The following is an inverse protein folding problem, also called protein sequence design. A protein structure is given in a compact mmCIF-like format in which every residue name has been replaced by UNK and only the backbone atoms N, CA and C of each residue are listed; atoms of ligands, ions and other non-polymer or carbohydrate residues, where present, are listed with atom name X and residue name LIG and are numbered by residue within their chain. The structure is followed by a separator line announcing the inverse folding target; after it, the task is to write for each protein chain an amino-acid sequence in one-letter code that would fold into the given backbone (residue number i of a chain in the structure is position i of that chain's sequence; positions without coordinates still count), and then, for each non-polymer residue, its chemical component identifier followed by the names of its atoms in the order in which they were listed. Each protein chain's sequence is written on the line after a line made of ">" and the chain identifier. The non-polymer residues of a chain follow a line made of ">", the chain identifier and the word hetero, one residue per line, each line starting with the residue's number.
data_IF_332724740601
#
_entry.id   IF_332724740601
#
_cell.length_a   1.000
_cell.length_b   1.000
_cell.length_c   1.000
_cell.angle_alpha   90.00
_cell.angle_beta   90.00
_cell.angle_gamma   90.00
#
_symmetry.space_group_name_H-M   'P 1'
#
loop_
_entity.id
_entity.type
_entity.pdbx_description
1 polymer ?
#
# COMPACT_ATOMS: atom_id res chain seq x y z
N UNK A 1 -50.88 -63.08 46.47
CA UNK A 1 -48.71 -63.22 46.03
C UNK A 1 -48.49 -62.65 44.38
N UNK A 2 -49.73 -62.33 43.35
CA UNK A 2 -49.33 -62.28 42.66
C UNK A 2 -49.37 -60.38 42.14
N UNK A 3 -49.65 -59.80 43.35
CA UNK A 3 -49.66 -58.19 43.30
C UNK A 3 -48.38 -58.06 43.82
N UNK A 4 -47.39 -58.76 44.41
CA UNK A 4 -46.17 -58.92 44.79
C UNK A 4 -44.87 -58.89 43.93
N UNK A 5 -45.23 -60.11 42.80
CA UNK A 5 -44.67 -59.89 41.33
C UNK A 5 -44.71 -58.74 40.76
N UNK A 6 -45.78 -58.21 40.28
CA UNK A 6 -45.96 -57.22 39.75
C UNK A 6 -45.42 -56.03 40.42
N UNK A 7 -45.36 -55.30 41.38
CA UNK A 7 -45.17 -54.56 42.23
C UNK A 7 -43.51 -54.42 42.25
N UNK A 8 -42.95 -55.71 42.37
CA UNK A 8 -41.18 -56.03 42.09
C UNK A 8 -40.85 -55.55 40.50
N UNK A 9 -41.37 -56.02 39.65
CA UNK A 9 -40.97 -55.20 38.43
C UNK A 9 -41.03 -53.93 37.91
N UNK A 10 -41.63 -53.12 38.80
CA UNK A 10 -41.80 -51.76 38.74
C UNK A 10 -40.67 -51.39 39.29
N UNK A 11 -39.44 -52.22 40.18
CA UNK A 11 -37.85 -52.10 40.74
C UNK A 11 -37.11 -52.13 39.20
N UNK A 12 -37.09 -52.81 38.12
CA UNK A 12 -36.72 -53.19 37.08
C UNK A 12 -36.57 -51.79 36.43
N UNK A 13 -38.15 -51.58 36.45
CA UNK A 13 -38.37 -50.36 35.37
C UNK A 13 -37.47 -48.98 35.77
N UNK A 14 -37.38 -48.59 37.36
CA UNK A 14 -36.87 -47.44 37.96
C UNK A 14 -35.47 -48.07 37.49
N UNK A 15 -34.88 -49.11 37.47
CA UNK A 15 -33.26 -49.23 37.22
C UNK A 15 -33.09 -48.64 35.86
N UNK A 16 -33.70 -49.18 35.03
CA UNK A 16 -34.01 -48.35 33.43
C UNK A 16 -34.15 -47.07 33.58
N UNK A 17 -34.27 -46.70 34.25
CA UNK A 17 -35.00 -44.93 34.67
C UNK A 17 -33.15 -44.62 35.14
N UNK A 18 -32.31 -45.39 35.94
CA UNK A 18 -30.92 -44.92 36.68
C UNK A 18 -30.15 -44.96 35.10
N UNK A 19 -30.34 -45.55 34.29
CA UNK A 19 -29.45 -45.85 33.12
C UNK A 19 -29.88 -44.51 32.20
N UNK A 20 -31.11 -44.25 31.95
CA UNK A 20 -31.38 -42.68 31.48
C UNK A 20 -30.57 -42.03 32.17
N UNK A 21 -31.06 -41.98 32.82
CA UNK A 21 -30.13 -40.78 34.16
C UNK A 21 -29.08 -40.84 33.69
N UNK A 22 -28.36 -41.76 33.31
CA UNK A 22 -26.57 -41.57 33.85
C UNK A 22 -26.40 -40.96 32.38
N UNK A 23 -27.17 -40.95 31.14
CA UNK A 23 -26.84 -39.88 29.97
C UNK A 23 -26.89 -38.51 30.07
N UNK A 24 -27.38 -38.21 31.21
CA UNK A 24 -27.44 -36.58 31.48
C UNK A 24 -26.71 -35.99 31.79
N UNK A 25 -25.98 -34.67 31.34
CA UNK A 25 -24.81 -34.31 31.92
C UNK A 25 -25.29 -32.88 33.03
N UNK A 26 -26.77 -32.26 32.97
CA UNK A 26 -27.38 -31.28 33.78
C UNK A 26 -27.99 -31.81 34.71
N UNK A 27 -28.48 -31.54 35.59
CA UNK A 27 -29.86 -32.24 36.96
C UNK A 27 -29.64 -33.08 37.07
N UNK A 28 -28.77 -34.06 37.21
CA UNK A 28 -29.02 -35.87 37.54
C UNK A 28 -28.95 -35.63 38.94
N UNK A 29 -28.06 -34.68 40.11
CA UNK A 29 -28.95 -35.03 41.26
C UNK A 29 -30.46 -35.10 41.80
N UNK A 30 -31.02 -33.89 40.96
CA UNK A 30 -32.88 -34.09 40.96
C UNK A 30 -33.36 -34.99 40.31
N UNK A 31 -32.86 -36.05 39.24
CA UNK A 31 -33.66 -37.08 38.83
C UNK A 31 -33.28 -38.16 39.52
N UNK A 32 -32.26 -37.87 39.99
CA UNK A 32 -31.78 -39.35 41.25
C UNK A 32 -32.24 -39.29 42.30
N UNK A 33 -32.75 -37.90 43.26
CA UNK A 33 -33.38 -37.85 44.15
C UNK A 33 -34.94 -38.23 43.52
N UNK A 34 -35.61 -38.18 42.41
CA UNK A 34 -36.74 -38.55 42.14
C UNK A 34 -36.98 -39.90 41.57
N UNK A 35 -35.63 -40.57 41.31
CA UNK A 35 -35.70 -41.99 41.49
C UNK A 35 -35.58 -42.44 43.01
N UNK A 36 -34.83 -42.10 43.46
CA UNK A 36 -35.05 -42.54 44.63
C UNK A 36 -36.19 -42.71 45.55
N UNK A 37 -37.15 -41.37 45.79
CA UNK A 37 -38.46 -41.61 45.88
C UNK A 37 -39.33 -42.21 45.63
N UNK A 38 -39.23 -42.65 44.16
CA UNK A 38 -39.76 -43.74 43.83
C UNK A 38 -39.14 -45.11 43.82
N UNK A 39 -37.98 -45.26 44.22
CA UNK A 39 -38.18 -46.34 44.98
C UNK A 39 -38.37 -46.99 46.07
N UNK A 40 -38.44 -45.58 47.09
CA UNK A 40 -38.86 -45.32 48.58
C UNK A 40 -40.56 -46.51 48.61
N UNK A 41 -40.61 -45.44 47.28
CA UNK A 41 -42.56 -45.60 47.97
C UNK A 41 -43.08 -47.10 47.22
N UNK A 42 -42.23 -47.46 46.25
CA UNK A 42 -42.36 -49.08 45.43
C UNK A 42 -42.24 -50.01 47.22
N UNK A 43 -41.12 -49.66 47.49
CA UNK A 43 -40.52 -50.04 49.46
C UNK A 43 -41.81 -49.98 50.12
N UNK A 44 -42.65 -48.94 50.52
CA UNK A 44 -43.70 -48.95 51.38
C UNK A 44 -44.53 -49.40 50.56
N UNK A 45 -44.76 -49.54 49.55
CA UNK A 45 -46.11 -50.31 48.62
C UNK A 45 -45.77 -52.16 49.06
N UNK A 46 -44.73 -52.43 49.01
CA UNK A 46 -44.05 -53.81 49.29
C UNK A 46 -44.34 -54.34 50.59
N UNK A 47 -43.98 -53.40 51.57
CA UNK A 47 -44.24 -53.35 53.04
C UNK A 47 -45.24 -53.09 53.77
N UNK A 48 -46.32 -52.79 52.93
CA UNK A 48 -47.96 -52.70 53.32
C UNK A 48 -48.90 -53.89 52.73
N UNK A 49 -48.14 -54.10 51.83
CA UNK A 49 -48.76 -55.06 50.81
C UNK A 49 -48.47 -56.47 51.90
N UNK A 50 -47.39 -56.48 52.19
CA UNK A 50 -47.06 -57.78 53.23
C UNK A 50 -47.53 -57.84 54.79
N UNK A 51 -47.36 -56.73 55.16
CA UNK A 51 -48.01 -56.21 56.67
C UNK A 51 -49.33 -55.89 57.65
N UNK A 52 -50.32 -55.51 56.04
CA UNK A 52 -51.36 -55.47 56.22
C UNK A 52 -52.48 -56.05 55.61
N UNK A 53 -53.95 -56.34 55.54
CA UNK A 53 -54.74 -57.05 55.28
C UNK A 53 -55.56 -55.88 53.99
N UNK A 54 -54.61 -56.04 53.29
CA UNK A 54 -54.83 -55.08 51.95
C UNK A 54 -55.81 -56.16 51.09
N UNK A 55 -57.64 -54.80 50.45
CA UNK A 55 -57.85 -56.15 49.51
C UNK A 55 -57.18 -55.73 47.96
N UNK A 56 -57.53 -56.93 47.25
CA UNK A 56 -57.11 -56.74 45.72
C UNK A 56 -57.18 -55.44 45.63
N UNK A 57 -58.11 -54.89 45.18
CA UNK A 57 -58.90 -53.96 44.40
C UNK A 57 -57.56 -52.14 45.04
N UNK A 58 -57.33 -52.24 46.20
CA UNK A 58 -56.63 -51.52 46.98
C UNK A 58 -54.91 -51.70 46.25
N UNK A 59 -54.80 -52.85 46.09
CA UNK A 59 -53.53 -53.10 45.60
C UNK A 59 -53.25 -52.49 44.33
N UNK A 60 -54.24 -53.08 43.50
CA UNK A 60 -54.52 -52.51 42.21
C UNK A 60 -54.43 -51.25 41.85
N UNK A 61 -55.34 -50.36 42.31
CA UNK A 61 -55.25 -49.11 42.61
C UNK A 61 -53.57 -48.43 43.09
N UNK A 62 -53.60 -48.81 43.67
CA UNK A 62 -51.81 -48.37 44.47
C UNK A 62 -50.95 -48.58 43.51
N UNK A 63 -50.84 -49.71 42.82
CA UNK A 63 -50.06 -50.45 41.37
C UNK A 63 -50.01 -49.14 40.50
N UNK A 64 -51.23 -49.28 40.08
CA UNK A 64 -51.79 -48.29 38.81
C UNK A 64 -51.01 -46.64 39.05
N UNK A 65 -51.57 -46.31 40.48
CA UNK A 65 -51.06 -44.70 40.70
C UNK A 65 -49.47 -44.77 40.22
N UNK A 66 -48.29 -45.96 41.36
CA UNK A 66 -47.20 -45.67 40.76
C UNK A 66 -46.66 -45.84 39.10
N UNK A 67 -47.39 -46.93 38.72
CA UNK A 67 -47.08 -47.59 37.38
C UNK A 67 -47.36 -45.37 36.86
N UNK A 68 -48.50 -45.06 36.81
CA UNK A 68 -48.39 -43.49 36.41
C UNK A 68 -47.57 -42.81 36.66
N UNK A 69 -47.31 -42.95 38.01
CA UNK A 69 -46.12 -41.45 38.18
C UNK A 69 -44.79 -42.52 37.75
N UNK A 70 -44.17 -43.80 37.59
CA UNK A 70 -42.89 -43.82 36.95
C UNK A 70 -43.05 -43.41 35.72
N UNK A 71 -43.89 -43.64 34.58
CA UNK A 71 -44.43 -43.26 33.19
C UNK A 71 -44.66 -42.07 33.24
N UNK A 72 -44.74 -40.90 34.32
CA UNK A 72 -44.87 -39.65 34.01
C UNK A 72 -43.63 -39.06 33.84
N UNK A 73 -42.48 -39.47 35.27
CA UNK A 73 -41.29 -39.60 35.49
C UNK A 73 -40.31 -39.63 34.10
N UNK A 74 -40.39 -40.85 33.85
CA UNK A 74 -39.61 -41.42 32.45
C UNK A 74 -40.07 -40.83 31.37
N UNK A 75 -41.26 -39.87 31.23
CA UNK A 75 -41.64 -38.84 29.99
C UNK A 75 -40.75 -38.11 30.38
N UNK A 76 -41.01 -37.45 31.86
CA UNK A 76 -39.91 -36.39 31.35
C UNK A 76 -38.62 -36.41 31.39
N UNK A 77 -37.79 -37.39 31.66
CA UNK A 77 -36.82 -37.92 31.87
C UNK A 77 -36.37 -38.10 30.27
N UNK A 78 -37.16 -38.65 29.47
CA UNK A 78 -36.82 -38.75 28.14
C UNK A 78 -36.70 -37.58 26.92
N UNK A 79 -37.42 -36.53 27.71
CA UNK A 79 -37.94 -35.28 27.18
C UNK A 79 -36.06 -34.51 27.51
N UNK A 80 -35.74 -34.22 28.66
CA UNK A 80 -34.91 -33.15 29.11
C UNK A 80 -33.15 -34.07 28.48
N UNK A 81 -33.04 -35.36 28.73
CA UNK A 81 -32.34 -36.41 27.50
C UNK A 81 -32.29 -35.76 26.24
N UNK A 82 -33.65 -35.66 25.63
CA UNK A 82 -33.63 -35.18 24.41
C UNK A 82 -33.58 -34.14 24.03
N UNK A 83 -33.78 -32.89 24.94
CA UNK A 83 -33.10 -31.49 24.90
C UNK A 83 -31.96 -31.35 24.53
N UNK A 84 -31.34 -31.97 25.73
CA UNK A 84 -29.60 -32.33 26.16
C UNK A 84 -29.40 -32.56 24.80
N UNK A 85 -29.34 -33.50 23.99
CA UNK A 85 -28.62 -34.07 22.90
C UNK A 85 -29.28 -32.89 21.80
N UNK A 86 -30.24 -32.39 21.25
CA UNK A 86 -30.31 -31.56 20.31
C UNK A 86 -29.67 -29.91 20.73
N UNK A 87 -30.02 -29.85 22.18
CA UNK A 87 -28.53 -28.61 22.63
C UNK A 87 -27.20 -28.72 22.08
N UNK A 88 -26.60 -29.96 22.82
CA UNK A 88 -25.18 -30.66 22.38
C UNK A 88 -25.04 -31.08 21.23
N UNK A 89 -25.72 -31.53 20.34
CA UNK A 89 -25.84 -31.25 18.29
C UNK A 89 -25.52 -29.77 18.06
N UNK A 90 -26.28 -28.86 18.67
CA UNK A 90 -26.69 -27.40 18.06
C UNK A 90 -25.36 -26.67 18.36
N UNK A 91 -25.19 -27.03 19.47
CA UNK A 91 -23.65 -26.36 19.53
C UNK A 91 -22.55 -26.69 19.38
N UNK A 92 -22.07 -28.16 18.76
CA UNK A 92 -21.59 -28.77 18.23
C UNK A 92 -21.54 -28.11 16.67
N UNK A 93 -22.90 -27.81 15.73
CA UNK A 93 -22.65 -27.35 14.69
C UNK A 93 -22.63 -25.69 14.44
N UNK A 94 -22.92 -25.07 15.87
CA UNK A 94 -22.30 -23.60 16.03
C UNK A 94 -20.99 -23.41 16.02
N UNK A 95 -20.02 -24.51 16.57
CA UNK A 95 -18.51 -24.27 16.48
C UNK A 95 -17.99 -25.03 15.24
N UNK A 96 -18.79 -25.99 13.85
CA UNK A 96 -18.11 -26.30 13.30
C UNK A 96 -18.31 -24.99 12.19
N UNK A 97 -19.65 -24.12 12.29
CA UNK A 97 -19.93 -23.54 11.32
C UNK A 97 -18.83 -22.30 11.80
N UNK A 98 -18.57 -21.62 12.70
CA UNK A 98 -17.49 -21.03 13.03
C UNK A 98 -16.26 -21.03 12.51
N UNK A 99 -15.77 -22.64 13.08
CA UNK A 99 -14.45 -22.42 12.14
C UNK A 99 -14.48 -22.74 10.74
N UNK A 100 -15.29 -23.53 10.00
CA UNK A 100 -15.79 -22.75 8.57
C UNK A 100 -15.49 -21.60 8.03
N UNK A 101 -16.09 -20.54 8.77
CA UNK A 101 -16.47 -18.99 8.63
C UNK A 101 -14.98 -18.48 8.77
N UNK A 102 -14.08 -18.98 9.47
CA UNK A 102 -13.02 -18.84 10.17
C UNK A 102 -11.66 -19.07 8.86
N UNK A 103 -11.85 -20.46 8.74
CA UNK A 103 -10.86 -20.67 7.77
C UNK A 103 -11.01 -20.10 6.43
N UNK A 104 -12.36 -19.54 6.30
CA UNK A 104 -12.89 -19.29 4.36
C UNK A 104 -12.07 -17.62 4.57
N UNK A 105 -12.29 -17.03 6.12
CA UNK A 105 -11.58 -15.66 6.68
C UNK A 105 -10.41 -15.39 6.26
N UNK A 106 -9.67 -16.70 6.52
CA UNK A 106 -8.05 -16.79 6.92
C UNK A 106 -7.78 -17.00 5.18
N UNK A 107 -8.16 -18.18 4.20
CA UNK A 107 -8.16 -18.11 2.93
C UNK A 107 -7.94 -16.60 2.29
N UNK A 108 -9.55 -16.20 2.08
CA UNK A 108 -9.80 -14.75 1.66
C UNK A 108 -8.34 -13.76 1.68
N UNK A 109 -8.17 -13.16 3.08
CA UNK A 109 -7.41 -12.35 3.34
C UNK A 109 -5.76 -13.43 2.99
N UNK A 110 -5.28 -14.74 3.36
CA UNK A 110 -4.06 -14.71 2.54
C UNK A 110 -4.33 -14.43 0.96
N UNK A 111 -5.31 -14.79 0.12
CA UNK A 111 -5.32 -14.42 -1.18
C UNK A 111 -5.21 -12.69 -1.65
N UNK A 112 -6.10 -12.34 -0.44
CA UNK A 112 -5.70 -10.81 -0.80
C UNK A 112 -4.05 -10.05 -0.90
N UNK A 113 -3.53 -10.83 0.12
CA UNK A 113 -2.37 -10.62 0.51
C UNK A 113 -1.51 -11.02 -0.83
N UNK A 114 -1.71 -12.21 -1.43
CA UNK A 114 -0.88 -12.52 -2.30
C UNK A 114 -0.76 -11.86 -3.26
N UNK A 115 -2.34 -11.53 -4.06
CA UNK A 115 -2.61 -10.37 -5.32
C UNK A 115 -1.98 -9.27 -4.95
N UNK A 116 -1.82 -8.43 -3.98
CA UNK A 116 -1.52 -7.22 -3.35
C UNK A 116 0.24 -7.73 -3.63
N UNK A 117 1.21 -8.65 -2.89
CA UNK A 117 2.43 -8.78 -3.14
C UNK A 117 2.89 -9.28 -4.71
N UNK A 118 1.94 -9.52 -5.99
CA UNK A 118 2.32 -9.65 -6.81
C UNK A 118 1.72 -8.54 -7.55
N UNK A 119 0.91 -7.53 -7.42
CA UNK A 119 0.86 -6.07 -7.88
C UNK A 119 1.88 -5.46 -7.76
N UNK A 120 2.35 -4.99 -6.08
CA UNK A 120 4.21 -4.68 -5.78
C UNK A 120 4.66 -5.30 -6.47
N UNK A 121 5.00 -6.57 -6.67
CA UNK A 121 6.30 -7.15 -8.48
C UNK A 121 6.57 -6.53 -9.21
N UNK A 122 4.49 -6.72 -9.85
CA UNK A 122 4.53 -5.82 -10.95
C UNK A 122 5.22 -4.61 -11.23
N UNK A 123 4.64 -3.33 -10.03
CA UNK A 123 5.10 -2.17 -9.79
C UNK A 123 6.62 -2.46 -9.82
N UNK A 124 7.17 -3.06 -9.11
CA UNK A 124 8.68 -2.85 -8.62
C UNK A 124 9.51 -2.99 -9.90
N UNK A 125 8.99 -3.97 -10.46
CA UNK A 125 9.43 -4.25 -12.27
C UNK A 125 9.51 -3.44 -13.02
N UNK A 126 8.37 -2.86 -13.14
CA UNK A 126 7.92 -1.96 -13.96
C UNK A 126 9.12 -0.77 -13.98
N UNK A 127 9.32 0.03 -12.43
CA UNK A 127 9.65 0.97 -11.95
C UNK A 127 11.23 0.65 -12.41
N UNK A 128 11.71 -0.67 -11.77
CA UNK A 128 12.98 -1.15 -12.52
C UNK A 128 13.11 -0.71 -13.51
N UNK A 129 12.97 -1.20 -15.03
CA UNK A 129 12.71 -1.57 -16.12
C UNK A 129 13.00 0.56 -16.39
N UNK A 130 11.68 1.06 -16.44
CA UNK A 130 12.21 2.45 -16.80
C UNK A 130 13.13 3.55 -16.48
N UNK A 131 13.42 2.71 -15.13
CA UNK A 131 14.94 3.34 -14.78
C UNK A 131 15.66 3.02 -15.33
N UNK A 132 16.33 1.65 -15.52
CA UNK A 132 17.03 1.05 -16.75
C UNK A 132 16.74 2.04 -18.34
N UNK A 133 16.07 2.00 -18.53
CA UNK A 133 15.64 2.46 -20.14
C UNK A 133 16.13 4.00 -20.18
N UNK A 134 15.71 4.87 -18.23
CA UNK A 134 16.08 6.11 -18.61
C UNK A 134 17.62 6.74 -18.46
N UNK A 135 18.22 5.47 -17.69
CA UNK A 135 19.71 5.20 -17.24
C UNK A 135 20.32 5.21 -18.58
N UNK A 136 20.13 4.46 -19.72
CA UNK A 136 20.65 4.19 -21.36
C UNK A 136 20.07 5.01 -22.03
N UNK A 137 19.14 5.82 -21.72
CA UNK A 137 18.75 7.29 -22.91
C UNK A 137 19.79 8.34 -22.34
N UNK A 138 20.16 8.66 -20.60
CA UNK A 138 21.30 9.62 -20.27
C UNK A 138 22.47 9.14 -20.40
N UNK A 139 22.68 7.87 -20.57
CA UNK A 139 23.85 7.43 -21.40
C UNK A 139 24.45 7.29 -22.55
N UNK A 140 23.32 7.59 -23.29
CA UNK A 140 23.71 7.66 -24.92
C UNK A 140 23.71 9.49 -25.13
N UNK A 141 22.94 9.95 -24.22
CA UNK A 141 22.82 11.72 -24.44
C UNK A 141 24.49 11.58 -24.06
N UNK A 142 24.68 12.02 -23.16
CA UNK A 142 25.63 12.17 -22.54
C UNK A 142 26.70 12.01 -22.80
N UNK A 143 27.10 10.19 -23.86
CA UNK A 143 28.20 10.23 -24.87
C UNK A 143 27.91 10.66 -26.14
N UNK A 144 26.79 11.20 -26.26
CA UNK A 144 27.03 12.12 -27.65
C UNK A 144 27.22 13.71 -27.72
N UNK A 145 26.92 14.25 -26.50
CA UNK A 145 27.39 15.65 -25.73
C UNK A 145 28.88 15.44 -25.43
N UNK A 146 29.41 14.48 -25.22
CA UNK A 146 30.71 14.04 -25.12
C UNK A 146 31.62 14.29 -26.08
N UNK A 147 31.24 13.25 -27.18
CA UNK A 147 31.35 13.70 -28.88
C UNK A 147 31.64 14.86 -28.82
N UNK A 148 30.54 15.29 -29.45
CA UNK A 148 30.19 16.83 -29.68
C UNK A 148 31.05 17.60 -29.23
N UNK A 149 31.66 17.80 -27.83
CA UNK A 149 32.34 18.76 -27.02
C UNK A 149 34.12 18.60 -27.14
N UNK A 150 34.09 17.02 -27.84
CA UNK A 150 35.39 16.36 -28.18
C UNK A 150 35.92 17.59 -30.01
N UNK A 151 34.80 17.25 -30.66
CA UNK A 151 34.88 17.57 -31.93
C UNK A 151 34.77 18.89 -31.95
N UNK A 152 34.31 19.55 -30.99
CA UNK A 152 34.44 21.30 -30.84
C UNK A 152 35.65 21.66 -30.49
N UNK A 153 36.20 20.98 -29.43
CA UNK A 153 37.68 21.37 -28.91
C UNK A 153 38.70 20.94 -30.21
N UNK A 154 39.10 20.03 -30.84
CA UNK A 154 39.50 19.51 -31.89
C UNK A 154 39.85 20.47 -32.70
N UNK A 155 38.49 21.26 -33.52
CA UNK A 155 38.01 22.55 -34.22
C UNK A 155 38.49 23.43 -33.86
N UNK A 156 38.15 24.12 -32.51
CA UNK A 156 39.43 25.07 -31.88
C UNK A 156 41.34 25.18 -32.13
N UNK A 157 41.41 24.00 -31.95
CA UNK A 157 42.77 23.61 -31.87
C UNK A 157 43.37 23.39 -33.34
N UNK A 158 42.45 23.37 -34.27
CA UNK A 158 42.74 23.41 -35.27
C UNK A 158 43.04 24.59 -35.75
N UNK A 159 41.49 25.89 -35.66
CA UNK A 159 41.48 27.01 -35.75
C UNK A 159 42.98 27.82 -35.23
N UNK A 160 42.62 27.30 -33.89
CA UNK A 160 43.74 28.14 -33.33
C UNK A 160 45.45 27.73 -34.06
N UNK A 161 45.69 26.90 -34.20
CA UNK A 161 46.86 26.43 -35.28
C UNK A 161 46.93 27.17 -36.36
N UNK A 162 46.08 27.29 -36.88
CA UNK A 162 45.89 27.52 -38.64
C UNK A 162 46.42 29.30 -38.05
N UNK A 163 45.69 29.44 -37.30
CA UNK A 163 46.04 31.19 -37.29
C UNK A 163 47.22 31.41 -36.25
N UNK A 164 47.74 30.59 -35.50
CA UNK A 164 49.03 30.80 -35.10
C UNK A 164 49.89 30.54 -36.42
N UNK A 165 49.99 29.91 -37.29
CA UNK A 165 50.78 30.06 -38.96
C UNK A 165 50.42 31.20 -39.80
N UNK A 166 49.15 31.73 -39.53
CA UNK A 166 49.29 32.57 -40.22
C UNK A 166 49.97 33.99 -39.92
N UNK A 167 49.70 34.00 -38.26
CA UNK A 167 50.14 35.25 -37.22
C UNK A 167 52.14 34.83 -38.08
N UNK A 168 52.55 33.94 -37.65
CA UNK A 168 54.35 33.72 -37.98
C UNK A 168 54.24 34.08 -39.14
N UNK A 169 53.15 33.44 -40.52
CA UNK A 169 53.70 34.15 -41.89
C UNK A 169 54.05 35.71 -41.85
N UNK A 170 53.02 36.56 -41.49
CA UNK A 170 52.57 37.74 -41.02
C UNK A 170 53.98 38.02 -40.51
N UNK A 171 54.46 37.86 -39.45
CA UNK A 171 55.22 38.27 -38.86
C UNK A 171 57.02 38.04 -39.60
N UNK A 172 57.16 37.14 -40.85
CA UNK A 172 58.32 36.82 -41.51
C UNK A 172 57.70 37.87 -42.60
N UNK A 173 56.83 38.03 -43.07
CA UNK A 173 56.87 38.92 -44.22
C UNK A 173 56.81 40.17 -43.92
N UNK A 174 56.53 40.52 -42.35
CA UNK A 174 57.11 42.16 -41.89
C UNK A 174 58.31 42.28 -41.56
N UNK A 175 59.01 41.37 -41.23
CA UNK A 175 60.33 41.29 -40.46
C UNK A 175 61.09 41.42 -42.38
N UNK A 176 60.70 40.66 -43.53
CA UNK A 176 61.29 41.10 -44.68
C UNK A 176 61.38 41.93 -45.23
N UNK A 177 59.96 42.49 -45.16
CA UNK A 177 59.67 43.95 -45.87
C UNK A 177 60.42 45.09 -45.27
N UNK A 178 60.57 44.90 -43.59
CA UNK A 178 61.38 46.40 -42.81
C UNK A 178 63.09 45.64 -43.57
N UNK A 179 63.64 44.54 -43.74
CA UNK A 179 64.71 44.59 -44.13
C UNK A 179 64.86 45.03 -45.52
N UNK A 180 64.36 44.51 -46.47
CA UNK A 180 63.95 45.26 -47.87
C UNK A 180 64.05 47.18 -47.75
N UNK A 181 63.19 47.51 -46.54
CA UNK A 181 63.19 48.61 -46.55
C UNK A 181 64.40 49.18 -46.07
N UNK A 182 65.17 48.62 -45.52
CA UNK A 182 66.36 49.36 -44.83
C UNK A 182 67.72 49.32 -45.77
N UNK A 183 67.55 48.28 -46.51
CA UNK A 183 68.78 47.83 -48.13
C UNK A 183 68.38 48.92 -49.10
N UNK A 184 66.85 49.33 -49.52
CA UNK A 184 66.36 50.23 -50.74
C UNK A 184 66.79 51.56 -50.19
N UNK A 185 66.78 51.67 -49.19
CA UNK A 185 66.42 53.25 -48.60
C UNK A 185 65.35 54.17 -48.85
N UNK A 186 64.58 53.39 -48.92
CA UNK A 186 62.50 53.71 -48.81
C UNK A 186 61.86 53.46 -47.68
N UNK A 187 61.82 54.60 -47.32
CA UNK A 187 60.75 54.52 -45.71
C UNK A 187 59.71 54.18 -46.17
N UNK A 188 59.45 52.82 -45.99
CA UNK A 188 58.40 52.18 -46.13
C UNK A 188 57.11 52.97 -44.74
N UNK A 189 56.35 53.17 -44.34
CA UNK A 189 55.36 53.37 -43.63
C UNK A 189 54.07 52.46 -43.47
N UNK A 190 54.76 51.51 -42.82
CA UNK A 190 54.24 50.37 -42.50
C UNK A 190 53.07 50.74 -41.69
N UNK A 191 51.87 50.46 -42.25
CA UNK A 191 50.13 51.05 -40.86
C UNK A 191 50.61 49.99 -39.49
N UNK A 192 50.84 50.36 -38.47
CA UNK A 192 49.83 49.66 -36.97
C UNK A 192 48.39 49.49 -37.16
N UNK A 193 48.01 48.46 -36.96
CA UNK A 193 47.11 48.09 -36.61
C UNK A 193 46.84 48.29 -35.55
N UNK A 194 46.16 48.97 -34.91
CA UNK A 194 45.57 49.65 -33.64
C UNK A 194 44.18 48.96 -33.75
N UNK A 195 44.22 48.12 -33.24
CA UNK A 195 42.83 47.66 -32.28
C UNK A 195 42.09 48.73 -31.54
N UNK A 196 41.40 49.29 -32.35
CA UNK A 196 40.52 50.64 -31.67
C UNK A 196 39.33 50.58 -32.38
N UNK A 197 38.34 49.75 -32.02
CA UNK A 197 36.50 49.55 -31.75
C UNK A 197 36.52 48.61 -30.33
N UNK A 198 36.63 48.87 -29.58
CA UNK A 198 35.64 48.89 -28.52
C UNK A 198 35.12 50.51 -27.78
N UNK A 199 34.73 51.40 -28.26
CA UNK A 199 33.65 52.26 -27.78
C UNK A 199 32.83 52.23 -27.32
N UNK A 200 32.39 52.23 -26.38
CA UNK A 200 30.86 52.78 -25.62
C UNK A 200 29.41 52.99 -26.85
N UNK A 201 29.03 51.90 -26.73
CA UNK A 201 28.09 51.78 -26.81
C UNK A 201 26.63 52.31 -26.22
N UNK A 202 26.84 51.85 -25.03
CA UNK A 202 26.05 52.61 -23.66
C UNK A 202 25.29 53.65 -23.24
N UNK A 203 25.38 54.11 -23.98
CA UNK A 203 25.22 55.84 -23.56
C UNK A 203 23.99 56.15 -24.85
N UNK A 204 23.74 55.75 -26.12
CA UNK A 204 23.00 56.45 -26.53
C UNK A 204 21.56 56.45 -26.83
N UNK A 205 21.17 54.93 -26.07
CA UNK A 205 19.47 54.33 -25.96
C UNK A 205 19.61 54.23 -24.66
N UNK A 206 18.93 54.80 -23.49
CA UNK A 206 18.56 54.97 -21.95
C UNK A 206 17.71 54.22 -21.95
N UNK A 207 17.29 52.90 -22.31
CA UNK A 207 15.43 52.21 -22.51
C UNK A 207 15.39 51.65 -21.28
N UNK A 208 15.70 52.38 -20.16
CA UNK A 208 15.17 51.65 -18.80
C UNK A 208 13.52 52.19 -18.72
N UNK A 209 12.97 52.83 -18.98
CA UNK A 209 12.08 53.05 -19.10
C UNK A 209 10.48 52.42 -19.79
N UNK A 210 11.09 51.97 -20.57
CA UNK A 210 10.21 51.73 -21.78
C UNK A 210 9.14 49.92 -21.33
N UNK A 211 8.37 50.15 -21.27
CA UNK A 211 7.69 48.87 -20.95
C UNK A 211 7.59 47.95 -22.53
N UNK A 212 7.31 46.66 -22.01
CA UNK A 212 7.38 45.43 -22.62
C UNK A 212 7.02 45.73 -24.48
N UNK A 213 5.16 46.19 -24.18
CA UNK A 213 4.40 46.72 -25.40
C UNK A 213 5.60 47.84 -26.30
N UNK A 214 6.26 48.56 -25.73
CA UNK A 214 6.74 49.41 -26.30
C UNK A 214 8.53 49.48 -27.01
N UNK A 215 8.95 48.18 -26.30
CA UNK A 215 9.98 47.48 -26.69
C UNK A 215 9.79 46.56 -28.06
N UNK A 216 8.97 46.20 -27.69
CA UNK A 216 8.13 44.87 -28.45
C UNK A 216 7.86 45.62 -30.31
N UNK A 217 7.25 46.89 -30.00
CA UNK A 217 6.96 47.68 -31.17
C UNK A 217 8.03 48.41 -31.55
N UNK A 218 8.88 49.08 -30.83
CA UNK A 218 10.14 49.29 -31.28
C UNK A 218 10.76 48.27 -32.05
N UNK A 219 11.15 47.21 -32.08
CA UNK A 219 11.42 45.63 -32.62
C UNK A 219 10.81 45.77 -33.78
N UNK A 220 9.98 45.56 -33.95
CA UNK A 220 8.87 45.08 -35.18
C UNK A 220 9.05 46.73 -36.08
N UNK A 221 9.12 47.64 -35.98
CA UNK A 221 8.64 48.89 -36.61
C UNK A 221 10.26 49.94 -36.89
N UNK A 222 10.99 49.16 -36.26
CA UNK A 222 12.76 50.54 -36.17
C UNK A 222 13.77 49.20 -36.87
N UNK A 223 14.57 49.69 -37.62
CA UNK A 223 15.35 49.54 -38.46
C UNK A 223 17.20 49.53 -38.23
N UNK A 224 17.15 50.37 -37.09
CA UNK A 224 18.10 51.00 -36.58
C UNK A 224 18.95 49.78 -35.76
N UNK A 225 19.86 48.95 -36.18
CA UNK A 225 21.00 48.17 -35.72
C UNK A 225 21.25 48.60 -34.24
N UNK A 226 21.77 49.71 -33.84
CA UNK A 226 22.30 50.18 -32.70
C UNK A 226 20.97 50.05 -31.53
N UNK A 227 19.93 50.43 -31.62
CA UNK A 227 18.53 50.12 -30.35
C UNK A 227 18.30 49.25 -30.71
N UNK A 228 18.31 48.44 -31.52
CA UNK A 228 17.68 46.78 -32.09
C UNK A 228 18.73 45.93 -30.91
N UNK A 229 19.90 46.10 -30.92
CA UNK A 229 21.27 45.55 -30.30
C UNK A 229 20.64 45.62 -28.56
N UNK A 230 20.59 47.55 -28.20
CA UNK A 230 19.83 47.86 -26.92
C UNK A 230 18.85 47.47 -26.53
N UNK A 231 17.72 47.40 -27.02
CA UNK A 231 16.48 46.95 -26.95
C UNK A 231 16.59 45.46 -26.27
N UNK A 232 17.22 44.20 -27.30
CA UNK A 232 17.71 42.90 -26.97
C UNK A 232 18.62 42.74 -25.67
N UNK A 233 19.73 43.61 -25.19
CA UNK A 233 20.53 43.79 -23.87
C UNK A 233 19.71 44.19 -22.88
N UNK A 234 18.77 45.11 -22.95
CA UNK A 234 17.51 45.39 -21.86
C UNK A 234 16.44 43.98 -21.51
N UNK A 235 16.27 43.96 -22.37
CA UNK A 235 15.29 42.72 -22.51
C UNK A 235 16.01 41.27 -21.42
N UNK A 236 17.45 41.21 -21.90
CA UNK A 236 17.91 40.21 -21.41
C UNK A 236 18.50 40.74 -20.07
N UNK A 237 18.94 41.89 -19.44
CA UNK A 237 19.24 42.18 -18.17
C UNK A 237 17.28 42.00 -17.26
N UNK A 238 16.22 42.43 -17.65
CA UNK A 238 15.05 42.26 -16.88
C UNK A 238 15.20 41.01 -16.81
N UNK A 239 15.06 39.86 -17.87
CA UNK A 239 15.09 38.58 -17.51
C UNK A 239 15.90 38.06 -16.38
N UNK A 240 17.05 38.19 -16.68
CA UNK A 240 17.91 38.03 -15.73
C UNK A 240 17.85 38.34 -14.44
N UNK A 241 17.24 39.48 -13.86
CA UNK A 241 16.45 39.67 -12.98
C UNK A 241 15.26 38.71 -11.85
N UNK A 242 14.61 38.83 -13.05
CA UNK A 242 13.62 38.00 -12.86
C UNK A 242 14.08 36.48 -12.42
N UNK A 243 14.54 35.76 -13.28
CA UNK A 243 15.55 34.68 -12.95
C UNK A 243 15.90 34.56 -11.87
N UNK A 244 17.06 35.40 -11.40
CA UNK A 244 17.37 35.87 -10.27
C UNK A 244 16.24 35.68 -9.00
N UNK A 245 15.50 36.43 -9.06
CA UNK A 245 14.29 36.96 -8.14
C UNK A 245 13.47 35.57 -7.72
N UNK A 246 13.52 35.02 -9.35
CA UNK A 246 12.22 33.81 -9.27
C UNK A 246 13.25 32.58 -8.71
N UNK A 247 14.58 32.14 -8.99
CA UNK A 247 15.04 31.34 -8.22
C UNK A 247 15.35 31.65 -6.57
N UNK A 248 15.18 32.50 -6.20
CA UNK A 248 15.22 33.41 -4.69
C UNK A 248 13.88 32.99 -4.07
N UNK A 249 13.37 33.43 -4.80
CA UNK A 249 11.70 33.18 -4.22
C UNK A 249 10.80 31.57 -4.18
N UNK A 250 11.50 30.96 -4.95
CA UNK A 250 11.16 29.43 -5.45
C UNK A 250 12.08 28.26 -4.22
N UNK A 251 12.59 28.89 -3.51
CA UNK A 251 13.77 27.92 -2.20
C UNK A 251 12.22 28.62 -1.06
N UNK A 252 11.62 29.51 -1.31
CA UNK A 252 10.86 29.51 0.26
C UNK A 252 9.07 29.32 -0.15
N UNK A 253 8.28 28.13 -0.91
CA UNK A 253 7.57 27.77 -0.96
C UNK A 253 7.40 26.06 -0.74
N UNK A 254 8.54 25.78 -0.24
CA UNK A 254 8.87 24.35 0.20
C UNK A 254 9.29 23.87 1.52
N UNK A 255 8.93 25.12 2.36
CA UNK A 255 8.98 25.20 3.47
C UNK A 255 8.11 25.89 4.40
N UNK A 256 7.41 26.09 4.24
CA UNK A 256 5.93 26.24 5.58
C UNK A 256 4.72 25.52 4.62
#
# INVERSE_FOLDING_TARGET
>A
IRGLVKVKALHEQVAAMEKVAGQLKTNKEQVYQQIHQLKQSIDQLIHEIANTHMTATQIDNAYNDLVASIDREFRRLKQVVAEQKMKDEQDELKRIQSKLENEKHAIFDEDKRFEQEKEEFRQRSAIAQRQKEEEQLMGKVNAEESHRRKELREQELAEEAFLSEMNERERRDYDLARRIASETGSEVDLPHLQRKTRLNINQKHDLRGHNYAQLRDLINTSCDLELLDACREEFHRRLKVYHAWKLKNRKGKNSS
#
